data_IF_892186484173
#
_entry.id   IF_892186484173
#
_cell.length_a   1.000
_cell.length_b   1.000
_cell.length_c   1.000
_cell.angle_alpha   90.00
_cell.angle_beta   90.00
_cell.angle_gamma   90.00
#
_symmetry.space_group_name_H-M   'P 1'
#
loop_
_entity.id
_entity.type
_entity.pdbx_description
1 polymer ?
#
# COMPACT_ATOMS: atom_id res chain seq x y z
N UNK A 1 -25.61 44.46 -24.95
CA UNK A 1 -23.50 44.39 -24.67
C UNK A 1 -23.58 44.15 -23.52
N UNK A 2 -23.36 42.59 -23.07
CA UNK A 2 -23.39 42.04 -21.93
C UNK A 2 -21.81 41.06 -21.99
N UNK A 3 -21.36 40.92 -23.33
CA UNK A 3 -21.03 40.00 -23.60
C UNK A 3 -19.66 39.76 -22.98
N UNK A 4 -18.50 40.15 -22.13
CA UNK A 4 -17.49 40.33 -21.87
C UNK A 4 -17.79 39.69 -20.12
N UNK A 5 -18.73 39.96 -19.15
CA UNK A 5 -19.02 39.87 -18.08
C UNK A 5 -19.79 38.45 -17.79
N UNK A 6 -20.43 37.94 -18.77
CA UNK A 6 -20.92 36.27 -18.80
C UNK A 6 -20.26 35.76 -18.96
N UNK A 7 -18.60 35.92 -19.90
CA UNK A 7 -17.64 35.24 -19.80
C UNK A 7 -16.82 35.19 -18.64
N UNK A 8 -16.56 36.01 -18.18
CA UNK A 8 -15.90 36.18 -16.57
C UNK A 8 -16.61 35.38 -15.69
N UNK A 9 -18.24 35.55 -15.97
CA UNK A 9 -19.10 34.77 -14.54
C UNK A 9 -18.77 33.38 -14.74
N UNK A 10 -18.98 33.02 -15.69
CA UNK A 10 -18.55 31.50 -16.44
C UNK A 10 -17.31 30.86 -16.15
N UNK A 11 -16.28 31.76 -16.41
CA UNK A 11 -14.80 31.42 -16.01
C UNK A 11 -14.63 31.57 -14.39
N UNK A 12 -15.15 32.27 -13.52
CA UNK A 12 -15.08 31.82 -12.52
C UNK A 12 -15.48 31.20 -11.56
N UNK A 13 -17.12 30.52 -12.38
CA UNK A 13 -17.87 29.22 -11.71
C UNK A 13 -17.59 28.27 -12.33
N UNK A 14 -16.43 27.81 -13.47
CA UNK A 14 -15.73 26.60 -13.61
C UNK A 14 -14.56 26.49 -12.75
N UNK A 15 -14.09 27.70 -12.19
CA UNK A 15 -12.77 27.48 -11.24
C UNK A 15 -13.47 27.40 -10.36
N UNK A 16 -14.60 27.89 -9.85
CA UNK A 16 -14.56 27.20 -8.14
C UNK A 16 -15.09 25.76 -8.35
N UNK A 17 -15.86 25.53 -9.42
CA UNK A 17 -16.15 24.06 -9.02
C UNK A 17 -15.50 23.25 -9.11
N UNK A 18 -14.06 23.42 -10.43
CA UNK A 18 -12.80 22.65 -10.16
C UNK A 18 -12.43 22.46 -8.68
N UNK A 19 -11.68 23.54 -8.25
CA UNK A 19 -11.78 23.62 -6.81
C UNK A 19 -12.07 22.94 -5.95
N UNK A 20 -13.67 23.22 -5.77
CA UNK A 20 -14.64 22.40 -5.51
C UNK A 20 -14.74 20.68 -5.77
N UNK A 21 -14.69 20.35 -6.96
CA UNK A 21 -13.74 18.72 -7.15
C UNK A 21 -12.91 18.51 -6.57
N UNK A 22 -11.97 19.31 -6.87
CA UNK A 22 -10.29 18.79 -6.15
C UNK A 22 -10.39 18.29 -4.96
N UNK A 23 -11.15 19.36 -3.91
CA UNK A 23 -10.93 18.84 -2.18
C UNK A 23 -11.77 17.99 -2.35
N UNK A 24 -12.85 17.77 -3.02
CA UNK A 24 -13.91 16.67 -2.46
C UNK A 24 -13.31 15.19 -2.99
N UNK A 25 -12.44 15.25 -4.40
CA UNK A 25 -11.38 14.33 -4.54
C UNK A 25 -10.46 14.13 -3.43
N UNK A 26 -10.33 15.06 -3.08
CA UNK A 26 -8.89 14.51 -2.27
C UNK A 26 -9.50 14.17 -0.65
N UNK A 27 -10.72 14.47 -0.36
CA UNK A 27 -11.26 13.93 0.95
C UNK A 27 -11.76 12.21 0.64
N UNK A 28 -11.96 11.51 -0.77
CA UNK A 28 -12.15 10.36 -1.19
C UNK A 28 -11.20 9.82 -0.92
N UNK A 29 -9.57 10.36 -1.02
CA UNK A 29 -8.36 9.86 -1.23
C UNK A 29 -7.88 9.62 0.38
N UNK A 30 -8.16 10.33 1.32
CA UNK A 30 -8.10 10.28 2.72
C UNK A 30 -8.81 9.46 3.58
N UNK A 31 -10.07 8.70 2.93
CA UNK A 31 -10.75 7.73 3.22
C UNK A 31 -9.87 6.31 3.45
N UNK A 32 -9.97 5.92 4.37
CA UNK A 32 -9.05 4.31 4.32
C UNK A 32 -10.08 3.00 4.42
N UNK A 33 -9.38 3.10 3.44
CA UNK A 33 -10.40 1.46 3.11
C UNK A 33 -9.53 0.30 2.58
N UNK A 34 -10.13 -1.03 2.57
CA UNK A 34 -9.54 -2.24 2.81
C UNK A 34 -8.34 -2.56 1.49
N UNK A 35 -9.13 -2.08 0.70
CA UNK A 35 -7.98 -2.22 -0.60
C UNK A 35 -6.47 -1.21 -0.79
N UNK A 36 -7.21 0.17 -0.43
CA UNK A 36 -5.68 0.87 0.35
C UNK A 36 -4.61 1.06 1.65
N UNK A 37 -5.43 -0.54 2.37
CA UNK A 37 -4.39 -0.40 3.53
C UNK A 37 -3.66 -1.60 2.84
N UNK A 38 -4.31 -3.07 2.21
CA UNK A 38 -3.92 -3.85 1.44
C UNK A 38 -2.47 -3.76 0.83
N UNK A 39 -2.62 -2.25 -0.16
CA UNK A 39 -2.07 -2.12 -0.85
C UNK A 39 -0.42 -1.12 -0.14
N UNK A 40 -0.85 -0.33 0.47
CA UNK A 40 0.10 0.51 1.49
C UNK A 40 1.27 -0.94 2.03
N UNK A 41 0.14 -1.52 2.82
CA UNK A 41 1.36 -2.85 3.47
C UNK A 41 1.58 -3.42 2.47
N UNK A 42 1.59 -3.55 1.99
CA UNK A 42 2.45 -4.79 0.42
C UNK A 42 3.73 -3.75 0.04
N UNK A 43 3.20 -2.81 -0.37
CA UNK A 43 4.48 -1.77 -0.52
C UNK A 43 5.14 -1.79 0.55
N UNK A 44 5.07 -1.35 1.57
CA UNK A 44 5.88 -1.32 2.90
C UNK A 44 6.71 -2.58 2.89
N UNK A 45 6.57 -3.55 3.03
CA UNK A 45 6.35 -5.14 3.03
C UNK A 45 7.78 -4.80 1.72
N UNK A 46 7.69 -5.65 0.90
CA UNK A 46 8.63 -5.49 -0.19
C UNK A 46 9.69 -4.48 -0.43
N UNK A 47 9.37 -3.35 0.47
CA UNK A 47 9.92 -1.77 0.60
C UNK A 47 11.34 -2.49 2.04
N UNK A 48 10.85 -3.62 2.38
CA UNK A 48 11.07 -3.66 4.01
C UNK A 48 11.16 -2.74 4.58
N UNK A 49 9.99 -1.79 5.02
CA UNK A 49 9.98 -0.40 5.76
C UNK A 49 9.17 -0.74 6.81
N UNK A 50 9.46 -0.82 8.24
CA UNK A 50 9.08 -0.40 9.61
C UNK A 50 7.67 -0.15 9.60
N UNK A 51 7.36 0.49 8.76
CA UNK A 51 5.93 1.07 8.64
C UNK A 51 4.69 -0.21 8.52
N UNK A 52 5.33 -1.13 7.96
CA UNK A 52 4.12 -2.19 7.54
C UNK A 52 3.74 -2.14 8.73
N UNK A 53 4.32 -2.24 9.91
CA UNK A 53 3.33 -2.26 10.82
C UNK A 53 2.23 -1.93 11.75
N UNK A 54 2.07 -0.34 11.25
CA UNK A 54 0.97 0.36 11.29
C UNK A 54 -0.21 -0.36 10.55
N UNK A 55 0.20 -0.98 10.03
CA UNK A 55 -0.96 -2.22 9.01
C UNK A 55 -1.09 -3.00 9.19
N UNK A 56 -0.54 -3.51 10.26
CA UNK A 56 -0.43 -5.05 11.10
C UNK A 56 -1.79 -5.18 11.78
N UNK A 57 -2.32 -6.00 11.82
CA UNK A 57 -3.33 -6.32 13.45
C UNK A 57 -2.22 -6.18 14.34
N UNK A 58 -2.84 -5.63 15.91
CA UNK A 58 -1.95 -5.76 16.87
C UNK A 58 -2.06 -7.35 17.66
N UNK A 59 -2.43 -8.48 17.52
CA UNK A 59 -2.44 -9.62 17.18
C UNK A 59 -1.27 -9.89 16.37
N UNK A 60 -0.78 -9.47 15.26
CA UNK A 60 0.20 -10.10 14.20
C UNK A 60 1.54 -9.55 13.92
N UNK A 61 1.73 -8.11 14.96
CA UNK A 61 2.43 -7.62 15.34
C UNK A 61 4.04 -8.23 15.85
N UNK A 62 3.46 -9.41 16.98
CA UNK A 62 4.30 -10.35 17.51
C UNK A 62 3.98 -11.91 17.42
N UNK A 63 5.36 -12.49 17.73
CA UNK A 63 4.70 -13.98 17.62
C UNK A 63 5.57 -14.86 18.25
N UNK A 64 5.40 -15.53 19.82
CA UNK A 64 6.34 -15.56 20.49
C UNK A 64 6.74 -14.59 21.04
N UNK A 65 6.31 -13.72 21.32
CA UNK A 65 6.82 -12.94 21.85
C UNK A 65 7.89 -11.65 21.27
N UNK A 66 7.85 -12.21 19.93
CA UNK A 66 9.28 -11.10 19.01
C UNK A 66 8.30 -10.50 18.47
N UNK A 67 8.84 -9.50 18.06
CA UNK A 67 8.58 -8.46 16.85
C UNK A 67 9.05 -9.12 15.98
N UNK A 68 7.94 -9.33 14.75
CA UNK A 68 7.50 -9.81 13.52
C UNK A 68 8.12 -9.12 12.31
N UNK A 69 8.15 -7.97 12.36
CA UNK A 69 8.63 -6.72 11.31
C UNK A 69 10.09 -6.55 11.50
N UNK A 70 10.69 -6.39 12.73
CA UNK A 70 12.06 -6.06 13.69
C UNK A 70 12.71 -7.68 12.75
N UNK A 71 12.48 -8.74 12.92
CA UNK A 71 13.07 -10.43 12.66
C UNK A 71 12.77 -10.47 11.13
N UNK A 72 11.61 -10.01 10.66
CA UNK A 72 11.96 -10.22 8.83
C UNK A 72 12.76 -9.12 8.21
N UNK A 73 12.93 -7.85 8.92
CA UNK A 73 13.62 -6.82 8.15
C UNK A 73 15.38 -7.26 8.56
N UNK A 74 15.35 -7.93 9.74
CA UNK A 74 16.82 -8.84 10.43
C UNK A 74 16.96 -9.84 9.92
N UNK A 75 16.27 -10.57 9.05
CA UNK A 75 16.24 -11.67 8.01
C UNK A 75 17.08 -10.99 7.46
N UNK A 76 16.54 -10.31 6.23
CA UNK A 76 16.96 -9.99 4.71
C UNK A 76 18.04 -9.07 5.20
N UNK A 77 18.35 -8.60 5.83
CA UNK A 77 19.54 -7.66 6.28
C UNK A 77 21.09 -8.33 6.18
N UNK A 78 21.22 -9.47 7.44
CA UNK A 78 21.50 -10.60 7.02
C UNK A 78 21.87 -11.36 6.13
N UNK A 79 20.93 -11.70 5.44
CA UNK A 79 20.94 -12.82 4.01
C UNK A 79 21.25 -11.55 2.89
N UNK A 80 21.47 -9.83 2.90
CA UNK A 80 22.17 -8.99 1.80
C UNK A 80 23.62 -9.58 2.46
N UNK A 81 23.58 -8.70 3.82
CA UNK A 81 25.29 -9.45 4.23
C UNK A 81 26.35 -10.01 3.72
N UNK A 82 25.61 -11.27 3.81
CA UNK A 82 26.25 -12.59 3.28
C UNK A 82 26.49 -12.56 2.24
N UNK A 83 25.47 -11.73 1.19
CA UNK A 83 25.94 -12.06 0.04
C UNK A 83 26.79 -10.36 -0.79
N UNK A 84 27.10 -9.75 0.49
CA UNK A 84 28.18 -8.79 0.22
C UNK A 84 27.16 -7.75 -0.30
N UNK A 85 25.93 -7.45 -0.16
CA UNK A 85 24.59 -6.16 -0.69
C UNK A 85 24.41 -5.28 1.22
N UNK A 86 23.92 -4.41 0.75
CA UNK A 86 23.07 -3.88 1.82
C UNK A 86 21.72 -4.64 1.21
N UNK A 87 20.50 -3.72 2.88
CA UNK A 87 19.22 -3.90 2.41
C UNK A 87 18.47 -3.42 1.23
N UNK A 88 19.71 -2.53 0.74
CA UNK A 88 18.55 -1.88 -0.53
C UNK A 88 18.65 -2.64 -1.59
N UNK A 89 19.79 -3.84 -1.89
CA UNK A 89 19.42 -4.69 -3.05
C UNK A 89 18.47 -5.64 -3.13
N UNK A 90 18.10 -5.83 -1.58
CA UNK A 90 16.94 -6.55 -1.33
C UNK A 90 15.67 -6.29 -1.26
N UNK A 91 14.80 -5.15 -1.52
CA UNK A 91 13.81 -4.27 -1.91
C UNK A 91 13.40 -4.32 -2.96
N UNK A 92 12.48 -4.24 -3.09
CA UNK A 92 11.23 -4.67 -4.37
C UNK A 92 10.28 -3.56 -4.77
N UNK A 93 10.35 -3.00 -5.90
CA UNK A 93 9.19 -2.20 -6.03
C UNK A 93 8.27 -2.77 -6.46
N UNK A 94 6.81 -2.67 -6.46
CA UNK A 94 5.37 -3.31 -6.74
C UNK A 94 5.07 -2.33 -8.18
N UNK A 95 4.57 -3.08 -8.84
CA UNK A 95 4.14 -2.24 -9.91
C UNK A 95 2.64 -3.27 -10.50
N UNK A 96 1.54 -2.92 -11.28
CA UNK A 96 0.44 -2.95 -11.73
C UNK A 96 -0.45 -3.61 -10.23
N UNK A 97 0.01 -2.76 -9.24
CA UNK A 97 -1.15 -3.12 -8.06
C UNK A 97 -2.35 -3.14 -8.35
N UNK A 98 -2.74 -4.24 -8.69
CA UNK A 98 -4.46 -4.21 -8.73
C UNK A 98 -4.89 -4.90 -7.07
N UNK A 99 -6.30 -4.36 -7.17
CA UNK A 99 -6.95 -4.71 -5.50
C UNK A 99 -8.65 -5.50 -5.65
N UNK A 100 -8.71 -6.67 -5.40
CA UNK A 100 -9.89 -6.87 -5.72
C UNK A 100 -11.02 -7.58 -4.14
N UNK A 101 -11.45 -6.65 -4.03
CA UNK A 101 -12.39 -6.79 -3.01
C UNK A 101 -13.18 -7.69 -3.00
N UNK A 102 -13.03 -9.41 -2.00
CA UNK A 102 -13.71 -10.48 -2.34
C UNK A 102 -14.77 -10.50 -1.35
N UNK A 103 -14.37 -9.97 -0.34
CA UNK A 103 -15.55 -9.57 0.95
C UNK A 103 -15.42 -8.79 1.98
N UNK A 104 -16.50 -8.21 2.05
CA UNK A 104 -16.63 -7.12 2.94
C UNK A 104 -17.80 -6.61 3.93
N UNK A 105 -17.35 -6.58 5.23
CA UNK A 105 -18.35 -6.32 6.33
C UNK A 105 -17.59 -4.88 7.08
N UNK A 106 -18.56 -4.71 7.94
CA UNK A 106 -18.48 -3.44 8.82
C UNK A 106 -16.75 -3.41 9.31
N UNK A 107 -16.91 -4.47 9.78
CA UNK A 107 -14.92 -4.64 10.65
C UNK A 107 -14.21 -5.67 9.81
N UNK A 108 -14.74 -6.08 8.54
CA UNK A 108 -13.85 -7.60 8.28
C UNK A 108 -13.50 -7.10 6.71
N UNK A 109 -12.65 -7.06 6.20
CA UNK A 109 -12.85 -7.39 4.62
C UNK A 109 -11.85 -8.72 4.36
N UNK A 110 -11.64 -9.23 3.48
CA UNK A 110 -11.00 -9.99 2.05
C UNK A 110 -10.43 -9.71 1.33
N UNK A 111 -8.99 -8.83 0.76
CA UNK A 111 -9.04 -8.38 -0.18
C UNK A 111 -7.57 -9.25 -1.14
N UNK A 112 -8.15 -10.02 -2.61
CA UNK A 112 -6.64 -10.66 -3.66
C UNK A 112 -6.23 -9.16 -3.86
N UNK A 113 -5.05 -9.23 -3.44
CA UNK A 113 -4.11 -8.79 -4.31
C UNK A 113 -3.35 -8.76 -5.31
N UNK A 114 -3.13 -8.71 -6.14
CA UNK A 114 -2.32 -8.93 -8.13
C UNK A 114 -1.20 -7.78 -8.15
N UNK A 115 0.18 -8.16 -8.32
CA UNK A 115 1.02 -7.27 -8.16
C UNK A 115 2.39 -7.87 -9.24
N UNK A 116 3.37 -7.19 -9.94
CA UNK A 116 4.34 -7.58 -9.95
C UNK A 116 5.72 -6.79 -9.33
N UNK A 117 6.55 -7.79 -8.89
CA UNK A 117 7.36 -7.44 -7.43
C UNK A 117 8.77 -6.88 -8.57
N UNK A 118 9.77 -5.92 -8.54
CA UNK A 118 10.66 -5.78 -9.37
C UNK A 118 11.87 -5.43 -8.71
N UNK A 119 13.28 -5.89 -8.18
CA UNK A 119 14.23 -5.49 -7.70
C UNK A 119 14.52 -4.46 -8.43
N UNK A 120 15.13 -3.13 -7.66
CA UNK A 120 15.33 -2.12 -9.18
C UNK A 120 16.54 -2.26 -9.56
N UNK A 121 17.52 -2.60 -8.69
CA UNK A 121 18.92 -3.09 -9.71
C UNK A 121 19.23 -4.36 -10.50
N UNK A 122 18.48 -5.33 -10.07
CA UNK A 122 18.18 -6.71 -10.15
C UNK A 122 17.66 -6.73 -11.58
N UNK A 123 16.80 -5.76 -11.73
CA UNK A 123 15.56 -5.84 -12.94
C UNK A 123 16.07 -5.45 -14.40
N UNK A 124 16.77 -4.03 -13.99
CA UNK A 124 17.67 -3.21 -15.27
C UNK A 124 19.06 -4.50 -15.82
N UNK A 125 19.71 -5.26 -15.00
CA UNK A 125 20.34 -6.48 -15.53
C UNK A 125 20.07 -7.49 -15.87
N UNK A 126 18.69 -8.25 -15.22
CA UNK A 126 18.27 -9.32 -15.54
C UNK A 126 17.01 -9.48 -16.30
N UNK A 127 15.99 -8.18 -16.36
CA UNK A 127 14.82 -8.36 -16.71
C UNK A 127 13.95 -9.46 -15.96
N UNK A 128 14.59 -9.84 -14.86
CA UNK A 128 13.81 -10.61 -13.53
C UNK A 128 12.72 -9.67 -12.97
N UNK A 129 11.35 -10.33 -13.11
CA UNK A 129 10.21 -9.91 -12.06
C UNK A 129 9.35 -10.86 -12.00
N UNK A 130 8.98 -10.89 -10.58
CA UNK A 130 8.28 -11.74 -9.91
C UNK A 130 6.58 -11.35 -9.97
N UNK A 131 5.39 -11.95 -10.15
CA UNK A 131 4.20 -12.01 -9.86
C UNK A 131 3.78 -12.83 -8.12
N UNK A 132 3.15 -11.79 -7.83
CA UNK A 132 2.80 -11.99 -6.51
C UNK A 132 1.16 -11.91 -6.64
N UNK A 133 -0.13 -12.77 -6.15
CA UNK A 133 -1.23 -13.47 -6.06
C UNK A 133 -1.75 -13.73 -4.52
N UNK A 134 -2.18 -12.63 -4.11
CA UNK A 134 -2.05 -13.01 -2.69
C UNK A 134 -3.67 -12.80 -2.10
N UNK A 135 -4.64 -13.68 -0.84
CA UNK A 135 -5.16 -12.62 -0.35
C UNK A 135 -5.64 -12.18 0.79
N UNK A 136 -5.47 -11.56 1.03
CA UNK A 136 -4.87 -10.35 2.52
C UNK A 136 -6.25 -10.21 3.38
N UNK A 137 -6.28 -11.10 4.48
CA UNK A 137 -7.65 -10.87 5.39
C UNK A 137 -7.58 -9.14 6.37
N UNK A 138 -8.39 -8.61 6.24
CA UNK A 138 -8.13 -7.19 6.87
C UNK A 138 -9.36 -7.48 7.89
N UNK A 139 -9.33 -6.52 9.30
CA UNK A 139 -9.70 -6.50 10.24
C UNK A 139 -9.77 -4.58 10.33
N UNK A 140 -10.62 -3.81 10.70
CA UNK A 140 -11.17 -3.12 11.19
C UNK A 140 -10.82 -2.40 12.56
N UNK A 141 -9.99 -1.88 12.84
CA UNK A 141 -9.16 -1.44 14.28
C UNK A 141 -9.17 0.11 14.57
N UNK A 142 -10.08 0.64 15.43
CA UNK A 142 -9.99 1.93 15.75
C UNK A 142 -10.50 2.36 14.81
N UNK A 143 -10.68 2.32 13.82
CA UNK A 143 -11.03 2.91 12.22
C UNK A 143 -9.73 3.07 11.68
N UNK A 144 -9.21 1.83 11.44
CA UNK A 144 -7.97 1.74 10.26
C UNK A 144 -8.02 0.17 9.93
N UNK A 145 -8.28 0.07 8.78
CA UNK A 145 -7.95 -0.86 8.19
C UNK A 145 -6.36 -1.64 8.29
N UNK A 146 -6.12 -2.53 9.23
CA UNK A 146 -4.93 -3.70 9.27
C UNK A 146 -5.15 -5.00 8.63
N UNK A 147 -4.31 -5.56 8.52
CA UNK A 147 -3.85 -7.13 8.04
C UNK A 147 -3.54 -7.91 9.05
N UNK A 148 -4.21 -8.73 9.11
CA UNK A 148 -4.27 -9.81 10.43
C UNK A 148 -3.64 -11.30 9.51
N UNK A 149 -3.46 -12.25 10.32
CA UNK A 149 -2.70 -12.91 10.18
C UNK A 149 -1.42 -13.48 9.62
N UNK A 150 -0.94 -14.32 9.32
CA UNK A 150 0.73 -14.00 8.25
C UNK A 150 0.60 -14.04 7.11
N UNK A 151 0.64 -12.81 6.72
CA UNK A 151 0.18 -12.16 4.83
C UNK A 151 1.75 -12.27 4.50
N UNK A 152 1.68 -12.85 3.35
CA UNK A 152 3.43 -13.16 2.58
C UNK A 152 4.11 -14.39 3.50
N UNK A 153 3.93 -14.84 4.17
CA UNK A 153 4.49 -15.89 5.29
C UNK A 153 5.45 -15.42 6.06
N UNK A 154 4.76 -13.91 6.92
CA UNK A 154 5.57 -13.19 7.85
C UNK A 154 5.61 -13.83 9.01
#
# INVERSE_FOLDING_TARGET
MNEPRDKIVTVTLIFLLSLFLQVMFGFADVRDTPNKAAAEFAKSYFCFDKAMADRLCEESKTADDTDVVGSYIYRAENEARERGYSLFYMKESLYHVETHLLNENATSAEVRLVCQTKPPLQYFFTKKSSEVDETLKLKKENGVWKVCGRPFSL
#
